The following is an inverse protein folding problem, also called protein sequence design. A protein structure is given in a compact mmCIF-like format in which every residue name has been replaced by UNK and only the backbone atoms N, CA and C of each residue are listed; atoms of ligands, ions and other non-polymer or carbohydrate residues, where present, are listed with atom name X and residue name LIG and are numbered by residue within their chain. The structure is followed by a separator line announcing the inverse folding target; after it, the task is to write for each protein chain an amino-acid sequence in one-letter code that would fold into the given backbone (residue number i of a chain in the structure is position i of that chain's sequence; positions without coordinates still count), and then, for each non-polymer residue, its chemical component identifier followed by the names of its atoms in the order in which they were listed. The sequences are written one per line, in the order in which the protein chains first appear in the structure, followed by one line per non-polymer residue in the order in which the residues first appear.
data_IF_545065024320
#
_entry.id   IF_545065024320
#
_cell.length_a   1.000
_cell.length_b   1.000
_cell.length_c   1.000
_cell.angle_alpha   90.00
_cell.angle_beta   90.00
_cell.angle_gamma   90.00
#
_symmetry.space_group_name_H-M   'P 1'
#
loop_
_entity.id
_entity.type
_entity.pdbx_description
1 polymer ?
#
# COMPACT_ATOMS: atom_id res chain seq x y z
N UNK A 1 0.58 19.35 -33.73
CA UNK A 1 1.26 18.64 -33.19
C UNK A 1 0.66 17.75 -32.84
N UNK A 2 1.19 16.33 -33.25
CA UNK A 2 -0.27 15.11 -32.80
C UNK A 2 -0.36 14.89 -31.70
N UNK A 3 -2.05 14.91 -31.38
CA UNK A 3 -2.75 14.25 -29.80
C UNK A 3 -1.53 13.15 -29.70
N UNK A 4 -1.30 12.78 -28.43
CA UNK A 4 -0.60 11.76 -27.77
C UNK A 4 -1.96 11.21 -27.83
N UNK A 5 -2.28 9.56 -28.89
CA UNK A 5 -3.26 8.79 -28.79
C UNK A 5 -3.20 7.47 -27.81
N UNK A 6 -4.17 6.99 -27.77
CA UNK A 6 -4.43 6.06 -26.77
C UNK A 6 -3.60 4.70 -27.77
N UNK A 7 -3.39 4.52 -29.18
CA UNK A 7 -2.71 3.69 -29.53
C UNK A 7 -1.04 3.84 -29.90
N UNK A 8 -0.95 4.87 -29.51
CA UNK A 8 0.73 5.34 -28.94
C UNK A 8 1.13 5.23 -27.54
N UNK A 9 -0.04 5.66 -26.78
CA UNK A 9 0.48 4.96 -25.18
C UNK A 9 0.62 3.84 -24.94
N UNK A 10 -0.57 2.95 -25.41
CA UNK A 10 -0.53 1.62 -25.35
C UNK A 10 0.75 1.05 -25.73
N UNK A 11 1.43 1.38 -26.73
CA UNK A 11 2.49 0.68 -27.46
C UNK A 11 3.50 1.00 -26.80
N UNK A 12 3.21 2.47 -26.22
CA UNK A 12 4.55 2.93 -25.15
C UNK A 12 4.52 2.32 -23.59
N UNK A 13 3.60 1.71 -23.20
CA UNK A 13 3.49 0.91 -22.20
C UNK A 13 3.45 -0.85 -22.38
N UNK A 14 3.20 -1.05 -23.92
CA UNK A 14 3.59 -2.67 -24.08
C UNK A 14 5.48 -2.67 -23.67
N UNK A 15 5.55 -1.74 -24.57
CA UNK A 15 7.61 -1.88 -24.04
C UNK A 15 8.02 -2.29 -23.07
N UNK A 16 7.19 -2.15 -21.80
CA UNK A 16 7.03 -2.33 -20.10
C UNK A 16 7.44 -3.94 -20.23
N UNK A 17 6.20 -4.68 -20.86
CA UNK A 17 5.97 -5.97 -20.84
C UNK A 17 7.73 -6.57 -20.76
N UNK A 18 7.70 -7.44 -19.67
CA UNK A 18 8.79 -8.93 -19.74
C UNK A 18 8.62 -9.89 -20.57
N UNK A 19 7.23 -10.18 -19.88
CA UNK A 19 6.77 -11.57 -20.84
C UNK A 19 6.11 -11.17 -22.20
N UNK A 20 5.81 -10.14 -22.83
CA UNK A 20 5.14 -10.16 -24.38
C UNK A 20 3.14 -9.50 -24.38
N UNK A 21 2.97 -9.50 -22.81
CA UNK A 21 1.89 -9.53 -22.52
C UNK A 21 1.96 -7.64 -22.06
N UNK A 22 0.83 -7.05 -22.26
CA UNK A 22 0.48 -5.92 -22.29
C UNK A 22 -0.30 -6.03 -20.77
N UNK A 23 -0.01 -5.80 -19.47
CA UNK A 23 -1.04 -6.10 -18.68
C UNK A 23 -1.91 -4.27 -18.36
N UNK A 24 -1.57 -3.81 -19.07
CA UNK A 24 -2.40 -2.43 -18.85
C UNK A 24 -3.70 -2.28 -20.04
N UNK A 25 -4.06 -3.28 -20.66
CA UNK A 25 -4.63 -3.53 -22.00
C UNK A 25 -6.00 -3.60 -20.79
N UNK A 26 -6.03 -4.19 -19.67
CA UNK A 26 -6.84 -4.52 -18.71
C UNK A 26 -6.43 -3.97 -17.51
N UNK A 27 -6.83 -2.31 -17.30
CA UNK A 27 -6.67 -1.70 -16.14
C UNK A 27 -7.30 -2.05 -15.13
N UNK A 28 -6.29 -2.11 -13.67
CA UNK A 28 -7.00 -2.56 -12.47
C UNK A 28 -8.45 -1.74 -12.04
N UNK A 29 -8.55 -0.87 -12.62
CA UNK A 29 -10.01 -0.70 -12.40
C UNK A 29 -10.99 -1.21 -13.08
N UNK A 30 -11.03 -2.12 -13.92
CA UNK A 30 -11.62 -2.26 -14.75
C UNK A 30 -11.60 -3.73 -14.50
N UNK A 31 -10.93 -4.54 -13.89
CA UNK A 31 -10.42 -5.99 -13.27
C UNK A 31 -11.36 -5.91 -11.81
N UNK A 32 -11.49 -4.50 -10.92
CA UNK A 32 -12.26 -4.66 -9.81
C UNK A 32 -13.25 -4.61 -10.13
N UNK A 33 -14.42 -3.97 -11.02
CA UNK A 33 -15.43 -3.79 -11.30
C UNK A 33 -15.94 -5.14 -11.86
N UNK A 34 -15.29 -6.32 -12.83
CA UNK A 34 -15.30 -7.29 -12.84
C UNK A 34 -15.68 -8.40 -12.01
N UNK A 35 -14.16 -8.26 -10.92
CA UNK A 35 -13.76 -9.06 -9.83
C UNK A 35 -14.85 -8.60 -9.05
N UNK A 36 -15.75 -8.03 -8.80
CA UNK A 36 -16.85 -8.06 -7.86
C UNK A 36 -18.14 -8.15 -8.64
N UNK A 37 -18.55 -8.49 -10.23
CA UNK A 37 -19.24 -8.96 -10.77
C UNK A 37 -19.13 -10.92 -10.26
N UNK A 38 -17.55 -11.06 -10.65
CA UNK A 38 -17.42 -12.74 -10.83
C UNK A 38 -17.46 -12.91 -9.00
N UNK A 39 -17.54 -11.70 -8.32
CA UNK A 39 -17.36 -12.46 -6.72
C UNK A 39 -18.87 -12.41 -6.59
N UNK A 40 -19.78 -11.80 -6.88
CA UNK A 40 -21.32 -11.54 -6.74
C UNK A 40 -22.20 -12.99 -7.50
N UNK A 41 -21.42 -13.29 -8.15
CA UNK A 41 -21.79 -15.29 -8.79
C UNK A 41 -21.38 -16.45 -7.81
N UNK A 42 -20.59 -16.05 -7.42
CA UNK A 42 -19.81 -17.06 -6.55
C UNK A 42 -19.68 -17.02 -5.06
N UNK A 43 -20.45 -16.17 -4.60
CA UNK A 43 -20.11 -15.85 -2.76
C UNK A 43 -20.89 -16.84 -2.18
N UNK A 44 -21.55 -16.82 -2.59
CA UNK A 44 -22.78 -18.03 -1.99
C UNK A 44 -22.09 -19.37 -1.30
N UNK A 45 -21.32 -20.12 -2.98
CA UNK A 45 -20.36 -21.27 -2.76
C UNK A 45 -19.54 -20.77 -1.37
N UNK A 46 -19.01 -19.64 -1.27
CA UNK A 46 -18.15 -19.44 -0.71
C UNK A 46 -18.37 -19.29 0.80
N UNK A 47 -19.63 -18.71 0.87
CA UNK A 47 -20.38 -18.60 2.32
C UNK A 47 -20.72 -20.05 2.76
N UNK A 48 -20.99 -20.84 1.69
CA UNK A 48 -21.72 -22.10 2.16
C UNK A 48 -20.72 -23.16 2.50
N UNK A 49 -18.94 -22.61 1.82
CA UNK A 49 -17.42 -23.16 2.32
C UNK A 49 -17.02 -22.99 3.92
N UNK A 50 -17.24 -21.76 3.88
CA UNK A 50 -17.07 -21.18 5.30
C UNK A 50 -17.90 -22.05 6.17
N UNK A 51 -19.39 -22.07 6.37
CA UNK A 51 -20.22 -22.55 7.22
C UNK A 51 -19.72 -23.94 7.56
N UNK A 52 -19.67 -24.35 6.40
CA UNK A 52 -19.15 -25.86 6.17
C UNK A 52 -17.97 -26.38 7.23
N UNK A 53 -16.82 -25.03 6.76
CA UNK A 53 -15.49 -25.17 7.84
C UNK A 53 -15.72 -24.96 9.21
N UNK A 54 -17.09 -24.12 9.51
CA UNK A 54 -17.18 -23.77 11.01
C UNK A 54 -18.41 -24.80 11.72
N UNK A 55 -18.81 -25.13 10.99
CA UNK A 55 -19.69 -26.92 11.52
C UNK A 55 -18.78 -28.28 11.68
N UNK A 56 -17.29 -27.69 11.31
CA UNK A 56 -16.72 -28.83 11.17
C UNK A 56 -16.47 -29.99 10.13
N UNK A 57 -17.54 -29.82 9.08
CA UNK A 57 -17.52 -30.69 8.07
C UNK A 57 -16.20 -30.60 6.80
N UNK A 58 -15.73 -29.54 6.84
CA UNK A 58 -14.14 -29.17 6.38
C UNK A 58 -13.55 -28.96 7.38
N UNK A 59 -12.29 -29.17 6.80
CA UNK A 59 -10.80 -28.46 7.73
C UNK A 59 -10.66 -27.16 7.50
N UNK A 60 -10.53 -26.37 8.70
CA UNK A 60 -10.22 -24.85 8.35
C UNK A 60 -8.64 -24.70 7.28
N UNK A 61 -8.90 -23.79 6.66
CA UNK A 61 -7.78 -23.76 5.19
C UNK A 61 -7.71 -24.93 4.48
N UNK A 62 -8.99 -25.60 4.26
CA UNK A 62 -8.92 -26.99 3.30
C UNK A 62 -8.18 -26.29 1.92
N UNK A 63 -8.05 -26.84 0.99
CA UNK A 63 -7.43 -26.46 -0.36
C UNK A 63 -8.63 -25.76 -1.35
N UNK A 64 -10.01 -26.87 -0.82
CA UNK A 64 -11.12 -26.29 -1.45
C UNK A 64 -11.55 -24.93 -1.01
N UNK A 65 -11.48 -24.31 0.30
CA UNK A 65 -11.67 -23.59 0.74
C UNK A 65 -11.25 -22.25 -0.01
N UNK A 66 -9.54 -22.31 0.01
CA UNK A 66 -8.84 -21.86 -0.44
C UNK A 66 -8.67 -21.63 -2.33
N UNK A 67 -8.78 -22.38 -2.53
CA UNK A 67 -9.10 -22.53 -4.31
C UNK A 67 -10.49 -21.79 -4.64
N UNK A 68 -11.72 -21.80 -3.96
CA UNK A 68 -12.43 -20.97 -3.86
C UNK A 68 -12.95 -19.67 -3.73
N UNK A 69 -11.73 -19.25 -2.78
CA UNK A 69 -11.41 -17.59 -2.50
C UNK A 69 -10.72 -17.55 -3.80
N UNK A 70 -9.67 -18.12 -4.41
CA UNK A 70 -9.05 -17.81 -5.41
C UNK A 70 -9.32 -17.32 -6.89
N UNK A 71 -10.49 -18.49 -7.09
CA UNK A 71 -11.45 -18.12 -7.95
C UNK A 71 -12.08 -16.83 -8.62
N UNK A 72 -12.40 -16.29 -6.97
CA UNK A 72 -12.98 -15.02 -7.14
C UNK A 72 -12.05 -13.83 -6.41
N UNK A 73 -10.77 -14.15 -6.63
CA UNK A 73 -9.78 -12.97 -6.49
C UNK A 73 -9.07 -12.99 -7.04
N UNK A 74 -8.38 -14.20 -8.10
CA UNK A 74 -7.55 -13.87 -9.28
C UNK A 74 -7.80 -13.29 -10.22
N UNK A 75 -8.88 -12.83 -10.68
CA UNK A 75 -9.34 -11.88 -11.94
C UNK A 75 -8.89 -10.35 -11.36
N UNK A 76 -8.96 -10.05 -10.20
CA UNK A 76 -8.71 -8.63 -10.08
C UNK A 76 -6.83 -8.80 -9.51
N UNK A 77 -6.52 -9.67 -8.60
CA UNK A 77 -4.74 -10.28 -7.78
C UNK A 77 -4.11 -10.91 -8.55
N UNK A 78 -3.12 -10.64 -9.14
CA UNK A 78 -1.86 -11.81 -9.26
C UNK A 78 -1.35 -12.90 -8.14
N UNK A 79 -1.29 -11.36 -6.90
CA UNK A 79 -1.03 -12.75 -6.07
C UNK A 79 -1.58 -12.20 -4.79
N UNK A 80 -2.41 -12.17 -3.89
CA UNK A 80 -3.12 -11.58 -2.94
C UNK A 80 -3.19 -13.18 -2.03
N UNK A 81 -2.43 -12.76 -0.50
CA UNK A 81 -3.05 -12.88 0.86
C UNK A 81 -4.53 -12.79 1.59
N UNK A 82 -5.09 -13.43 1.82
CA UNK A 82 -6.71 -13.36 2.63
C UNK A 82 -6.94 -14.62 3.57
N UNK A 83 -7.80 -13.81 4.25
CA UNK A 83 -8.18 -14.66 5.39
C UNK A 83 -9.65 -14.95 5.31
N UNK A 84 -10.50 -15.87 5.57
CA UNK A 84 -12.39 -15.93 5.84
C UNK A 84 -12.69 -15.95 7.33
N UNK A 85 -13.63 -15.14 7.87
CA UNK A 85 -14.21 -15.56 8.93
C UNK A 85 -15.83 -15.19 8.55
N UNK A 86 -16.73 -15.17 10.04
CA UNK A 86 -17.54 -15.12 10.52
C UNK A 86 -17.66 -14.96 11.83
N UNK A 87 -17.98 -13.25 12.13
CA UNK A 87 -18.23 -12.26 13.01
C UNK A 87 -19.82 -12.78 13.64
N UNK A 88 -20.72 -13.45 13.44
CA UNK A 88 -21.69 -13.85 14.20
C UNK A 88 -23.03 -13.34 13.34
N UNK A 89 -22.69 -12.06 12.32
CA UNK A 89 -23.83 -11.55 11.68
C UNK A 89 -23.16 -11.64 10.26
N UNK A 90 -22.14 -11.26 9.25
CA UNK A 90 -21.80 -11.39 8.06
C UNK A 90 -20.50 -12.06 8.39
N UNK A 91 -20.30 -12.76 6.99
CA UNK A 91 -18.87 -12.99 6.68
C UNK A 91 -17.97 -12.25 6.40
N UNK A 92 -16.85 -12.74 6.76
CA UNK A 92 -15.29 -12.35 6.73
C UNK A 92 -14.57 -11.94 5.19
N UNK A 93 -14.03 -11.32 4.28
CA UNK A 93 -13.24 -11.64 3.77
C UNK A 93 -12.23 -10.43 4.23
N UNK A 94 -10.83 -10.85 4.64
CA UNK A 94 -9.84 -10.30 5.16
C UNK A 94 -8.89 -10.06 4.34
N UNK A 95 -8.49 -9.17 3.50
CA UNK A 95 -7.43 -8.62 2.63
C UNK A 95 -5.57 -8.49 3.49
N UNK A 96 -5.10 -9.30 3.01
CA UNK A 96 -3.15 -8.90 4.10
C UNK A 96 -2.62 -8.32 2.77
N UNK A 97 -1.97 -7.24 3.20
CA UNK A 97 -1.02 -6.92 3.02
C UNK A 97 0.77 -7.75 3.12
N UNK A 98 0.31 -8.56 4.28
CA UNK A 98 2.01 -9.36 4.47
C UNK A 98 2.82 -8.19 4.86
N UNK A 99 2.39 -7.40 5.40
CA UNK A 99 3.48 -6.08 5.82
C UNK A 99 4.25 -5.20 4.50
N UNK A 100 3.37 -5.97 3.80
CA UNK A 100 3.77 -4.74 2.21
C UNK A 100 3.23 -3.49 2.74
N UNK A 101 3.97 -2.62 2.89
CA UNK A 101 2.89 -0.85 2.90
C UNK A 101 2.25 -0.67 1.51
N UNK A 102 3.24 -1.17 0.24
CA UNK A 102 2.37 -0.68 -1.11
C UNK A 102 0.85 -1.31 -1.51
N UNK A 103 1.24 -2.85 -0.92
CA UNK A 103 0.00 -3.64 -1.05
C UNK A 103 -1.01 -2.68 -0.32
N UNK A 104 -1.21 -2.04 0.35
CA UNK A 104 -2.20 -1.38 0.94
C UNK A 104 -3.16 -0.75 0.23
N UNK A 105 -2.50 -0.25 -1.02
CA UNK A 105 -3.41 0.84 -1.88
C UNK A 105 -4.18 0.18 -2.83
N UNK A 106 -4.15 -0.67 -3.80
CA UNK A 106 -5.05 -1.78 -4.36
C UNK A 106 -5.58 -2.08 -3.60
N UNK A 107 -5.67 -2.68 -2.20
CA UNK A 107 -6.17 -3.46 -1.11
C UNK A 107 -7.70 -2.65 -0.98
N UNK A 108 -7.47 -1.33 -0.06
CA UNK A 108 -8.10 -0.12 -0.39
C UNK A 108 -8.91 -0.20 -1.11
N UNK A 109 -8.52 0.26 -2.56
CA UNK A 109 -8.92 0.45 -3.82
C UNK A 109 -10.14 -0.71 -3.92
N UNK A 110 -9.92 -1.67 -3.66
CA UNK A 110 -10.61 -2.72 -4.21
C UNK A 110 -11.78 -2.67 -3.11
N UNK A 111 -11.43 -2.78 -1.84
CA UNK A 111 -12.39 -2.31 -0.18
C UNK A 111 -13.27 -1.37 -0.91
N UNK A 112 -12.98 -0.20 -1.40
CA UNK A 112 -13.92 1.21 -1.41
C UNK A 112 -15.52 0.93 -2.88
N UNK A 113 -14.26 -0.17 -3.23
CA UNK A 113 -15.31 -0.56 -4.81
C UNK A 113 -16.28 -1.47 -4.83
N UNK A 114 -16.16 -1.75 -3.19
CA UNK A 114 -17.73 -3.27 -3.13
C UNK A 114 -18.60 -2.53 -2.97
N UNK A 115 -19.35 -4.11 -4.48
CA UNK A 115 -20.79 -2.96 -4.12
C UNK A 115 -21.66 -3.10 -3.20
N UNK A 116 -22.95 -2.42 -2.84
CA UNK A 116 -23.71 -2.39 -1.87
C UNK A 116 -24.29 -3.90 -1.83
N UNK A 117 -24.15 -4.76 -2.53
CA UNK A 117 -24.71 -6.67 -2.38
C UNK A 117 -24.22 -6.56 -1.70
N UNK A 118 -23.11 -6.59 -1.92
CA UNK A 118 -21.84 -7.76 -1.44
C UNK A 118 -21.66 -7.18 0.12
N UNK A 119 -21.52 -5.88 0.39
CA UNK A 119 -21.71 -5.80 1.82
C UNK A 119 -23.00 -5.94 2.81
N UNK A 120 -24.00 -6.54 2.27
CA UNK A 120 -24.99 -6.48 2.93
C UNK A 120 -24.79 -7.87 3.86
N UNK A 121 -24.01 -8.90 3.20
CA UNK A 121 -23.92 -10.19 3.37
C UNK A 121 -22.11 -10.33 3.88
N UNK A 122 -21.16 -9.25 3.64
CA UNK A 122 -20.00 -9.69 4.03
C UNK A 122 -19.53 -8.23 4.64
N UNK A 123 -18.48 -8.17 5.57
CA UNK A 123 -17.67 -7.72 5.57
C UNK A 123 -15.82 -7.59 4.68
N UNK A 124 -15.84 -6.85 3.79
CA UNK A 124 -14.77 -6.81 3.20
C UNK A 124 -13.68 -5.73 4.08
N UNK A 125 -12.73 -6.71 4.42
CA UNK A 125 -11.53 -5.72 5.80
C UNK A 125 -10.27 -5.85 4.53
N UNK A 126 -9.38 -4.88 5.27
CA UNK A 126 -8.09 -4.70 5.34
C UNK A 126 -7.26 -4.68 6.12
N UNK A 127 -6.40 -5.59 6.39
CA UNK A 127 -5.48 -6.02 7.30
C UNK A 127 -6.25 -6.45 8.44
N UNK A 128 -5.34 -7.38 8.89
CA UNK A 128 -5.58 -8.48 10.16
C UNK A 128 -6.15 -7.44 11.27
N UNK A 129 -7.18 -7.72 11.67
CA UNK A 129 -7.93 -7.34 12.86
C UNK A 129 -7.05 -7.95 14.49
N UNK A 130 -6.73 -7.26 15.42
CA UNK A 130 -6.00 -7.53 16.90
C UNK A 130 -7.00 -8.71 17.21
N UNK A 131 -6.25 -9.77 17.91
CA UNK A 131 -6.84 -10.98 18.15
C UNK A 131 -7.51 -10.69 19.78
N UNK A 132 -8.42 -10.53 20.21
CA UNK A 132 -8.87 -10.29 21.76
C UNK A 132 -8.49 -11.52 22.43
N UNK A 133 -8.08 -12.69 22.18
CA UNK A 133 -8.07 -13.48 23.23
C UNK A 133 -6.42 -13.73 22.73
N UNK A 134 -5.64 -14.52 23.92
CA UNK A 134 -4.48 -14.98 23.92
C UNK A 134 -3.95 -15.68 22.66
N UNK A 135 -3.71 -15.36 21.57
CA UNK A 135 -3.14 -16.36 20.57
C UNK A 135 -1.76 -17.07 20.84
N UNK A 136 -1.83 -17.83 20.29
CA UNK A 136 -0.50 -19.05 20.39
C UNK A 136 0.08 -19.60 19.06
N UNK A 137 1.09 -19.34 19.03
CA UNK A 137 1.83 -20.38 17.75
C UNK A 137 2.32 -21.78 18.51
N UNK A 138 1.72 -23.06 17.86
CA UNK A 138 3.13 -24.04 18.05
C UNK A 138 3.16 -24.30 16.59
N UNK A 139 5.15 -24.47 17.39
CA UNK A 139 5.98 -24.95 16.11
C UNK A 139 7.17 -25.16 17.07
N UNK A 140 7.91 -25.88 16.03
CA UNK A 140 9.29 -26.76 16.51
C UNK A 140 9.41 -27.63 18.15
N UNK A 141 7.86 -27.87 18.24
CA UNK A 141 7.62 -28.44 19.68
C UNK A 141 7.44 -27.50 20.96
N UNK A 142 7.77 -26.26 20.17
CA UNK A 142 7.34 -25.35 21.17
C UNK A 142 5.91 -24.75 21.23
N UNK A 143 5.11 -24.21 22.33
CA UNK A 143 4.14 -23.44 21.99
C UNK A 143 4.16 -21.97 22.33
N UNK A 144 4.04 -20.94 21.60
CA UNK A 144 4.42 -19.21 22.26
C UNK A 144 3.80 -18.80 22.04
N UNK A 145 2.90 -18.07 23.20
CA UNK A 145 2.26 -17.19 23.20
C UNK A 145 2.02 -15.63 23.26
N UNK A 146 1.16 -15.05 22.81
CA UNK A 146 1.18 -13.58 23.26
C UNK A 146 1.43 -13.28 24.54
N UNK A 147 0.95 -14.33 25.95
CA UNK A 147 1.30 -13.82 27.02
C UNK A 147 2.75 -14.20 27.57
N UNK A 148 3.52 -14.91 26.78
CA UNK A 148 5.10 -15.21 26.83
C UNK A 148 5.68 -14.13 26.26
N UNK A 149 5.03 -12.89 25.95
CA UNK A 149 6.33 -11.53 25.18
C UNK A 149 5.31 -9.97 26.65
N UNK A 150 7.01 -9.97 26.78
CA UNK A 150 6.88 -8.55 26.95
C UNK A 150 7.45 -6.84 26.63
N UNK A 151 6.94 -6.36 26.45
CA UNK A 151 7.21 -5.39 25.36
C UNK A 151 7.64 -3.73 25.88
N UNK A 152 8.33 -3.00 26.17
CA UNK A 152 9.16 -1.56 26.55
C UNK A 152 8.94 -1.12 24.96
N UNK A 153 8.21 0.06 25.35
CA UNK A 153 7.74 0.92 24.04
C UNK A 153 8.34 2.52 24.18
N UNK A 154 9.17 3.00 23.19
CA UNK A 154 9.47 4.12 22.97
C UNK A 154 8.84 4.88 21.48
N UNK A 155 8.40 5.62 22.43
CA UNK A 155 7.52 6.72 21.45
C UNK A 155 8.60 7.96 21.08
N UNK A 156 7.83 8.31 19.27
CA UNK A 156 9.02 9.44 18.81
C UNK A 156 8.12 10.60 18.77
N UNK A 157 8.69 11.42 18.05
CA UNK A 157 7.84 12.90 18.15
C UNK A 157 6.90 12.44 17.01
N UNK A 158 6.94 11.91 15.88
CA UNK A 158 5.97 11.42 14.76
C UNK A 158 5.22 10.40 14.90
N UNK A 159 5.05 10.36 16.28
CA UNK A 159 3.56 9.49 16.77
C UNK A 159 4.07 7.82 16.30
N UNK A 160 5.34 7.61 16.11
CA UNK A 160 5.79 6.01 15.80
C UNK A 160 6.06 5.60 17.00
N UNK A 161 6.36 4.17 17.14
CA UNK A 161 7.08 3.72 18.35
C UNK A 161 7.82 2.84 17.84
N UNK A 162 9.35 2.89 18.70
CA UNK A 162 9.98 1.50 18.78
C UNK A 162 9.79 0.61 19.84
N UNK A 163 9.86 -0.63 19.51
CA UNK A 163 9.63 -1.96 20.26
C UNK A 163 10.79 -2.24 20.76
N UNK A 164 10.65 -3.32 22.11
CA UNK A 164 12.02 -3.92 22.59
C UNK A 164 11.01 -5.10 23.00
N UNK A 165 11.63 -6.09 22.52
CA UNK A 165 10.62 -7.72 22.85
C UNK A 165 11.11 -8.53 23.38
N UNK A 166 10.92 -9.15 24.46
CA UNK A 166 11.10 -9.65 25.10
C UNK A 166 10.44 -11.25 25.87
N UNK A 167 10.97 -12.20 24.66
CA UNK A 167 10.31 -13.80 25.37
C UNK A 167 11.23 -15.21 25.43
N UNK A 168 11.14 -15.35 27.30
CA UNK A 168 12.55 -16.37 27.51
C UNK A 168 12.51 -17.31 26.23
N UNK A 169 11.36 -17.92 26.03
CA UNK A 169 11.15 -19.25 25.23
C UNK A 169 11.70 -19.10 23.54
N UNK A 170 11.70 -17.75 23.22
CA UNK A 170 12.51 -17.12 21.87
C UNK A 170 13.85 -17.32 22.17
N UNK A 171 14.53 -17.21 23.21
CA UNK A 171 15.88 -16.50 23.53
C UNK A 171 16.74 -17.24 22.75
N UNK A 172 16.60 -19.14 22.63
CA UNK A 172 17.55 -20.22 22.06
C UNK A 172 16.97 -19.96 20.51
N UNK A 173 15.73 -19.59 19.84
CA UNK A 173 15.56 -19.54 19.12
C UNK A 173 16.29 -18.19 18.17
N UNK A 174 16.14 -16.53 18.68
CA UNK A 174 17.17 -15.73 18.50
C UNK A 174 18.91 -16.28 17.77
N UNK A 175 19.61 -17.09 18.75
CA UNK A 175 20.95 -17.23 18.79
C UNK A 175 20.97 -18.16 17.64
N UNK A 176 20.69 -18.88 17.19
CA UNK A 176 20.30 -20.48 16.29
C UNK A 176 19.92 -20.03 15.16
N UNK A 177 18.45 -19.11 15.28
CA UNK A 177 17.98 -18.74 13.47
C UNK A 177 16.91 -17.57 14.10
N UNK A 178 17.88 -16.41 14.06
CA UNK A 178 17.61 -14.94 14.26
C UNK A 178 16.35 -14.69 13.30
N UNK A 179 16.52 -14.72 12.09
CA UNK A 179 15.37 -14.46 11.16
C UNK A 179 13.74 -15.09 11.34
N UNK A 180 13.53 -16.40 11.92
CA UNK A 180 12.84 -17.18 12.48
C UNK A 180 12.18 -16.72 13.39
N UNK A 181 13.21 -15.90 14.44
CA UNK A 181 12.72 -15.65 15.87
C UNK A 181 11.72 -14.42 15.10
N UNK A 182 12.77 -13.46 14.56
CA UNK A 182 11.63 -12.63 14.04
C UNK A 182 10.43 -12.52 13.24
N UNK A 183 10.61 -13.51 12.71
CA UNK A 183 9.40 -13.90 11.88
C UNK A 183 8.01 -14.44 12.85
N UNK A 184 8.53 -15.20 13.33
CA UNK A 184 7.43 -15.53 14.90
C UNK A 184 7.00 -14.14 15.37
N UNK A 185 7.77 -13.60 15.85
CA UNK A 185 7.32 -11.95 16.51
C UNK A 185 6.65 -11.08 15.79
N UNK A 186 6.98 -11.34 14.63
CA UNK A 186 5.83 -10.55 13.40
C UNK A 186 4.39 -11.35 13.42
N UNK A 187 4.46 -11.91 13.55
CA UNK A 187 2.97 -12.79 13.47
C UNK A 187 2.54 -12.59 14.50
N UNK A 188 2.80 -12.43 15.67
CA UNK A 188 2.49 -12.24 17.26
C UNK A 188 2.22 -10.55 17.38
N UNK A 189 2.97 -9.65 16.69
CA UNK A 189 2.94 -8.53 16.64
C UNK A 189 1.15 -8.26 16.22
N UNK A 190 1.38 -8.73 14.50
CA UNK A 190 -0.14 -8.71 13.95
C UNK A 190 -1.52 -9.37 14.65
N UNK A 191 -0.94 -10.47 15.06
CA UNK A 191 -2.10 -10.98 16.19
C UNK A 191 -2.64 -9.70 17.73
N UNK A 192 -1.86 -9.58 17.69
CA UNK A 192 -1.95 -8.53 19.17
C UNK A 192 -2.62 -6.84 18.78
N UNK A 193 -1.82 -6.46 18.06
CA UNK A 193 -2.60 -4.66 17.43
C UNK A 193 -3.09 -5.03 16.41
N UNK A 194 -2.82 -5.57 15.31
CA UNK A 194 -3.52 -6.19 13.61
C UNK A 194 -2.37 -5.16 12.90
N UNK A 195 -2.84 -5.43 11.38
CA UNK A 195 -1.62 -5.30 10.60
C UNK A 195 -1.62 -3.83 10.77
N UNK A 196 -2.49 -2.90 10.47
CA UNK A 196 -2.83 -2.02 10.23
C UNK A 196 -1.85 -1.22 11.49
N UNK A 197 -2.32 -1.19 12.74
CA UNK A 197 -1.53 -0.27 13.36
C UNK A 197 -0.15 -1.03 13.71
N UNK A 198 0.27 -2.19 13.04
CA UNK A 198 1.79 -2.52 13.56
C UNK A 198 2.01 -1.79 12.04
N UNK A 199 1.81 -1.56 10.90
CA UNK A 199 2.33 -1.02 9.85
C UNK A 199 2.16 0.52 9.71
N UNK A 200 1.39 1.19 10.80
CA UNK A 200 1.02 2.64 10.86
C UNK A 200 1.61 3.39 11.75
N UNK A 201 1.82 2.71 13.39
CA UNK A 201 2.53 2.77 14.48
C UNK A 201 4.06 2.14 14.90
N UNK A 202 4.20 1.04 14.40
CA UNK A 202 5.35 0.59 14.63
C UNK A 202 6.09 0.81 13.65
N UNK A 203 7.50 1.47 13.72
CA UNK A 203 8.97 1.74 13.18
C UNK A 203 9.57 0.55 13.24
N UNK A 204 9.73 0.39 14.48
CA UNK A 204 10.50 -1.45 14.32
C UNK A 204 10.55 -1.67 16.03
N UNK A 205 11.23 -2.98 15.53
CA UNK A 205 11.35 -4.03 17.45
C UNK A 205 12.37 -4.92 16.98
N UNK A 206 12.80 -4.61 18.39
CA UNK A 206 13.86 -5.42 18.93
C UNK A 206 13.99 -6.55 19.45
N UNK A 207 14.58 -7.54 19.08
CA UNK A 207 14.28 -8.93 20.11
C UNK A 207 15.16 -9.22 21.44
N UNK A 208 15.08 -9.34 22.15
CA UNK A 208 16.15 -9.41 23.43
C UNK A 208 16.37 -10.09 23.96
N UNK A 209 17.90 -10.72 24.37
CA UNK A 209 17.99 -11.91 24.92
C UNK A 209 17.60 -12.35 26.64
N UNK A 210 17.59 -10.67 27.47
CA UNK A 210 17.41 -10.30 28.60
C UNK A 210 16.11 -9.54 28.61
N UNK A 211 15.28 -9.40 29.70
CA UNK A 211 14.49 -7.93 29.59
C UNK A 211 14.99 -6.96 29.88
N UNK A 212 14.82 -6.01 29.67
CA UNK A 212 14.88 -4.13 29.43
C UNK A 212 14.48 -3.96 30.93
N UNK A 213 15.61 -2.64 31.50
CA UNK A 213 15.07 -2.39 33.03
C UNK A 213 13.59 -1.71 32.97
N UNK A 214 13.20 -1.35 33.92
CA UNK A 214 12.04 -1.47 34.02
C UNK A 214 10.40 -1.69 33.71
N UNK A 215 9.43 -0.86 33.76
CA UNK A 215 8.03 -2.01 33.87
C UNK A 215 7.68 -2.28 32.61
N UNK A 216 7.82 -3.42 31.35
CA UNK A 216 7.69 -3.88 30.48
C UNK A 216 5.77 -4.35 30.79
N UNK A 217 5.14 -4.50 29.75
CA UNK A 217 4.23 -4.50 29.15
C UNK A 217 3.54 -6.02 28.88
N UNK A 218 3.22 -7.12 28.73
CA UNK A 218 2.53 -8.29 28.15
C UNK A 218 1.50 -7.71 26.92
N UNK A 219 2.41 -8.16 25.85
CA UNK A 219 1.95 -8.01 24.51
C UNK A 219 0.26 -8.22 24.31
N UNK A 220 -0.36 -8.99 24.88
CA UNK A 220 -2.05 -8.45 24.89
C UNK A 220 -2.44 -7.49 25.20
N UNK A 221 -1.59 -6.34 26.09
CA UNK A 221 -2.09 -4.94 26.43
C UNK A 221 -1.80 -4.22 25.37
N UNK A 222 -0.87 -4.43 24.55
CA UNK A 222 -0.18 -3.25 23.82
C UNK A 222 -1.01 -2.42 23.00
N UNK A 223 -2.08 -3.05 22.24
CA UNK A 223 -3.39 -2.36 21.50
C UNK A 223 -3.96 -1.40 22.38
N UNK A 224 -4.37 -1.54 23.48
CA UNK A 224 -4.73 -0.89 24.25
C UNK A 224 -3.82 0.38 24.87
N UNK A 225 -2.88 -0.15 24.95
CA UNK A 225 -1.96 1.19 25.50
C UNK A 225 -1.48 1.96 24.46
N UNK A 226 -1.56 1.44 22.63
CA UNK A 226 -1.31 1.91 21.83
C UNK A 226 -2.35 3.25 21.82
N UNK A 227 -3.58 2.76 21.24
CA UNK A 227 -4.86 3.52 21.46
C UNK A 227 -4.80 4.59 22.64
N UNK A 228 -4.88 4.43 23.71
CA UNK A 228 -4.73 5.46 25.09
C UNK A 228 -4.07 6.42 24.50
N UNK A 229 -2.30 5.95 24.23
CA UNK A 229 -1.20 7.01 23.68
C UNK A 229 -1.42 7.88 23.05
N UNK A 230 -2.10 7.84 21.61
CA UNK A 230 -2.74 8.16 20.62
C UNK A 230 -3.63 8.81 20.44
N UNK A 231 -4.51 8.39 21.54
CA UNK A 231 -5.97 9.49 21.53
C UNK A 231 -6.96 8.83 20.70
N UNK A 232 -6.49 7.77 20.12
CA UNK A 232 -7.26 7.05 18.89
C UNK A 232 -8.62 5.46 19.37
N UNK A 233 -9.76 5.93 18.48
CA UNK A 233 -10.54 4.83 19.05
C UNK A 233 -10.35 3.46 18.03
N UNK A 234 -11.02 2.51 18.22
CA UNK A 234 -10.43 0.97 17.37
C UNK A 234 -10.51 1.18 16.24
N UNK A 235 -11.80 1.79 15.80
CA UNK A 235 -12.02 1.90 14.33
C UNK A 235 -11.28 3.02 13.30
N UNK A 236 -11.00 4.40 13.95
CA UNK A 236 -9.40 4.83 13.98
C UNK A 236 -8.21 4.45 13.15
N UNK A 237 -7.62 3.11 14.47
CA UNK A 237 -6.76 2.42 14.38
C UNK A 237 -6.36 1.44 13.58
N UNK A 238 -7.40 1.13 12.68
CA UNK A 238 -7.98 0.06 12.19
C UNK A 238 -7.87 0.22 10.17
N UNK A 239 -8.30 1.84 10.70
CA UNK A 239 -8.32 2.40 9.56
C UNK A 239 -7.39 2.26 8.08
N UNK A 240 -7.20 1.61 7.24
CA UNK A 240 -5.88 1.08 6.47
C UNK A 240 -6.35 2.03 5.58
N UNK A 241 -7.49 2.72 5.08
CA UNK A 241 -7.38 4.14 4.02
C UNK A 241 -6.61 5.37 4.64
N UNK A 242 -6.70 5.44 6.32
CA UNK A 242 -6.00 6.93 6.75
C UNK A 242 -4.46 6.92 6.64
N UNK A 243 -3.83 5.13 6.52
CA UNK A 243 -2.46 5.12 5.93
C UNK A 243 -2.62 5.70 4.64
N UNK A 244 -3.17 5.44 3.87
CA UNK A 244 -2.99 5.99 2.61
C UNK A 244 -3.02 7.54 2.08
N UNK A 245 -4.19 7.92 2.96
CA UNK A 245 -3.73 9.37 3.08
C UNK A 245 -3.08 10.05 4.15
N UNK A 246 -2.38 9.68 4.89
CA UNK A 246 -0.89 10.24 5.45
C UNK A 246 0.28 10.42 4.89
N UNK A 247 0.50 11.79 5.04
CA UNK A 247 1.88 12.28 3.90
C UNK A 247 3.26 12.22 4.78
N UNK A 248 4.36 11.77 4.64
CA UNK A 248 5.52 11.86 5.10
C UNK A 248 6.21 12.84 3.89
N UNK A 249 6.86 13.87 4.73
CA UNK A 249 8.08 14.90 4.22
C UNK A 249 9.35 14.21 4.12
N UNK A 250 10.08 14.16 3.28
CA UNK A 250 11.22 13.95 2.66
C UNK A 250 12.30 15.13 2.65
N UNK A 251 13.62 15.03 2.58
CA UNK A 251 14.55 15.97 1.96
C UNK A 251 15.70 15.63 1.27
N UNK A 252 16.17 15.73 0.23
CA UNK A 252 16.92 14.96 -0.78
C UNK A 252 18.44 16.23 -0.98
N UNK A 253 19.41 15.73 -1.14
CA UNK A 253 20.73 16.37 -1.54
C UNK A 253 20.52 16.10 -3.35
N UNK A 254 20.00 17.74 -3.76
CA UNK A 254 20.08 17.79 -5.17
C UNK A 254 21.21 17.35 -6.01
N UNK A 255 21.56 17.48 -7.13
CA UNK A 255 22.73 17.23 -8.10
C UNK A 255 22.43 18.16 -8.87
N UNK A 256 22.88 19.36 -8.25
CA UNK A 256 23.08 20.65 -8.89
C UNK A 256 24.02 20.80 -10.30
N UNK A 257 24.36 19.69 -10.75
CA UNK A 257 25.39 19.65 -12.09
C UNK A 257 24.36 18.64 -13.06
N UNK A 258 23.55 18.02 -12.47
CA UNK A 258 22.63 17.02 -13.87
C UNK A 258 21.45 18.06 -14.02
N UNK A 259 21.58 18.74 -15.36
CA UNK A 259 20.35 19.38 -16.20
C UNK A 259 19.12 18.38 -16.60
N UNK A 260 19.63 17.49 -16.51
CA UNK A 260 18.52 16.22 -17.40
C UNK A 260 18.67 15.00 -15.89
N UNK A 261 17.73 14.44 -15.10
CA UNK A 261 18.16 13.45 -14.66
C UNK A 261 16.27 13.46 -13.59
N UNK A 262 16.06 12.04 -13.75
CA UNK A 262 14.59 12.42 -12.95
C UNK A 262 14.99 12.10 -11.88
N UNK A 263 14.24 13.22 -10.95
CA UNK A 263 14.11 13.50 -9.19
C UNK A 263 15.80 13.62 -8.94
N UNK A 264 16.53 13.42 -9.79
CA UNK A 264 17.99 14.12 -9.15
C UNK A 264 18.16 15.42 -8.57
N UNK A 265 17.10 16.41 -9.28
CA UNK A 265 17.51 17.80 -9.25
C UNK A 265 16.59 18.06 -7.26
N UNK A 266 15.66 17.15 -7.11
CA UNK A 266 14.25 17.02 -6.33
C UNK A 266 15.38 17.51 -4.94
N UNK A 267 15.04 18.31 -4.02
CA UNK A 267 15.72 18.78 -2.44
C UNK A 267 14.53 18.86 -1.73
N UNK A 268 13.08 18.63 -1.80
CA UNK A 268 12.03 18.35 -0.89
C UNK A 268 10.64 17.73 -1.56
N UNK A 269 10.28 16.82 -0.87
CA UNK A 269 9.09 16.24 -1.43
C UNK A 269 7.96 15.59 -0.04
N UNK A 270 7.13 15.47 -0.58
CA UNK A 270 5.99 14.46 0.59
C UNK A 270 5.40 13.80 0.06
N UNK A 271 5.20 12.13 0.51
CA UNK A 271 4.85 11.14 -0.15
C UNK A 271 3.59 10.55 0.87
N UNK A 272 2.45 9.91 0.71
CA UNK A 272 1.87 8.86 1.17
C UNK A 272 2.44 7.50 0.96
N UNK A 273 3.00 7.19 -0.20
CA UNK A 273 3.58 6.02 -0.36
C UNK A 273 5.41 6.25 -0.26
N UNK A 274 5.17 6.13 1.02
CA UNK A 274 7.20 5.95 1.11
C UNK A 274 7.98 4.76 0.17
N UNK A 275 7.34 3.74 0.93
CA UNK A 275 8.04 2.17 -0.05
C UNK A 275 8.38 2.55 -1.64
N UNK A 276 7.26 2.89 -1.89
CA UNK A 276 7.56 3.42 -4.07
C UNK A 276 8.63 4.44 -3.64
N UNK A 277 8.49 5.71 -3.31
CA UNK A 277 9.89 6.49 -3.69
C UNK A 277 10.88 5.80 -3.01
N UNK A 278 11.11 5.10 -1.65
CA UNK A 278 12.12 4.40 -1.22
C UNK A 278 12.80 3.54 -2.57
N UNK A 279 12.21 2.62 -2.96
CA UNK A 279 12.43 1.55 -3.90
C UNK A 279 13.00 2.21 -5.43
N UNK A 280 12.33 3.30 -5.88
CA UNK A 280 12.71 4.05 -7.07
C UNK A 280 14.05 4.85 -6.44
N UNK A 281 14.00 5.62 -5.48
CA UNK A 281 15.28 6.15 -5.02
C UNK A 281 16.57 5.17 -4.57
N UNK A 282 16.32 3.88 -4.66
CA UNK A 282 17.22 2.75 -4.35
C UNK A 282 17.49 1.83 -6.02
N UNK A 283 17.05 2.67 -6.78
CA UNK A 283 16.81 1.51 -8.18
C UNK A 283 16.27 0.26 -8.22
N UNK A 284 15.30 0.30 -7.56
CA UNK A 284 14.64 -1.53 -7.12
C UNK A 284 12.95 -1.06 -7.79
N UNK A 285 12.51 -2.12 -8.21
CA UNK A 285 11.29 -2.28 -8.76
C UNK A 285 10.63 -3.09 -8.35
N UNK A 286 10.82 -3.71 -7.35
CA UNK A 286 9.68 -4.62 -7.11
C UNK A 286 8.09 -4.56 -6.73
N UNK A 287 7.90 -3.25 -6.18
CA UNK A 287 6.59 -2.66 -6.57
C UNK A 287 5.76 -2.37 -7.19
N UNK A 288 6.71 -1.90 -8.17
CA UNK A 288 6.42 -1.27 -9.73
C UNK A 288 6.31 -3.00 -10.38
N UNK A 289 7.01 -3.74 -10.15
CA UNK A 289 7.17 -4.98 -10.96
C UNK A 289 5.24 -5.58 -10.34
N UNK A 290 5.18 -5.80 -8.93
CA UNK A 290 3.98 -5.93 -8.58
C UNK A 290 2.66 -5.66 -8.86
N UNK A 291 2.79 -4.14 -9.38
CA UNK A 291 1.46 -3.09 -9.75
C UNK A 291 1.44 -3.32 -10.90
N UNK A 292 2.54 -3.59 -11.56
CA UNK A 292 2.49 -3.76 -13.01
C UNK A 292 0.93 -5.13 -13.50
N UNK A 293 1.60 -5.94 -13.09
CA UNK A 293 1.30 -7.55 -12.85
C UNK A 293 -0.33 -7.47 -12.96
N UNK A 294 -0.81 -6.66 -11.77
CA UNK A 294 -2.33 -6.07 -11.76
C UNK A 294 -2.67 -5.19 -12.56
N UNK A 295 -2.38 -4.59 -13.59
CA UNK A 295 -3.12 -3.47 -14.03
C UNK A 295 -2.22 -2.23 -13.81
N UNK A 296 -1.79 -1.64 -12.44
CA UNK A 296 -1.42 -0.50 -11.98
C UNK A 296 -0.10 -0.24 -12.88
N UNK A 297 -0.08 1.20 -12.82
CA UNK A 297 0.69 1.92 -12.52
C UNK A 297 1.01 2.95 -11.55
N UNK A 298 2.29 3.54 -11.42
CA UNK A 298 2.80 4.58 -10.40
C UNK A 298 4.15 5.27 -10.99
N UNK A 299 4.07 6.83 -11.33
CA UNK A 299 5.26 8.15 -11.80
C UNK A 299 4.91 9.25 -11.18
N UNK A 300 5.20 9.83 -12.01
CA UNK A 300 4.98 11.50 -11.51
C UNK A 300 5.28 12.07 -13.09
N UNK A 301 4.10 13.39 -12.72
CA UNK A 301 4.12 14.40 -13.76
C UNK A 301 5.26 15.42 -13.51
N UNK A 302 6.30 15.30 -14.09
CA UNK A 302 7.40 16.13 -14.18
C UNK A 302 7.29 17.29 -15.21
N UNK A 303 7.07 18.56 -14.55
CA UNK A 303 7.05 19.88 -14.69
C UNK A 303 8.10 20.56 -14.87
N UNK A 304 8.44 21.64 -15.47
CA UNK A 304 9.36 22.99 -15.57
C UNK A 304 9.26 24.26 -14.97
N UNK A 305 10.15 24.47 -14.06
CA UNK A 305 9.85 25.60 -13.05
C UNK A 305 10.37 26.50 -13.67
N UNK A 306 10.45 26.67 -14.96
CA UNK A 306 11.04 27.87 -15.96
C UNK A 306 9.31 28.39 -16.10
N UNK A 307 8.71 29.69 -16.06
CA UNK A 307 8.06 30.45 -15.86
C UNK A 307 7.14 30.98 -14.83
N UNK A 308 7.74 30.25 -13.73
CA UNK A 308 7.44 30.65 -12.54
C UNK A 308 8.16 31.72 -11.92
N UNK A 309 7.70 32.95 -11.32
CA UNK A 309 8.31 34.11 -11.28
C UNK A 309 9.27 33.85 -10.07
N UNK A 310 10.09 34.50 -9.67
CA UNK A 310 11.25 34.07 -8.17
C UNK A 310 10.32 35.16 -7.48
N UNK A 311 9.57 35.96 -7.31
CA UNK A 311 8.76 36.29 -6.26
C UNK A 311 7.56 35.39 -5.93
N UNK A 312 7.48 34.95 -4.89
CA UNK A 312 6.49 34.19 -4.59
C UNK A 312 6.50 32.80 -5.25
N UNK A 313 7.70 32.33 -5.27
CA UNK A 313 7.61 31.10 -6.14
C UNK A 313 7.21 29.59 -5.88
N UNK A 314 7.58 29.78 -4.80
CA UNK A 314 6.89 28.18 -3.56
C UNK A 314 5.30 28.67 -3.81
N UNK A 315 5.11 29.21 -3.89
CA UNK A 315 3.14 29.42 -3.64
C UNK A 315 2.80 29.50 -4.94
N UNK A 316 3.40 29.85 -5.98
CA UNK A 316 2.84 29.65 -7.64
C UNK A 316 3.13 28.20 -7.78
N UNK A 317 4.29 27.18 -7.54
CA UNK A 317 4.06 25.67 -7.71
C UNK A 317 3.26 25.00 -7.13
N UNK A 318 3.07 25.57 -5.69
CA UNK A 318 1.78 24.67 -5.22
C UNK A 318 0.63 25.07 -5.42
N UNK A 319 0.34 26.17 -5.77
CA UNK A 319 -1.08 26.52 -6.36
C UNK A 319 -1.39 25.82 -7.83
N UNK A 320 -0.16 25.57 -8.77
CA UNK A 320 -0.22 24.92 -10.11
C UNK A 320 -0.31 23.85 -9.87
N UNK A 321 0.57 23.11 -8.87
CA UNK A 321 0.14 21.56 -8.14
C UNK A 321 -1.02 20.94 -7.92
N UNK A 322 -1.82 21.93 -7.82
CA UNK A 322 -3.22 21.48 -6.83
C UNK A 322 -4.05 22.08 -7.64
N UNK A 323 -3.88 22.91 -8.95
CA UNK A 323 -4.61 22.65 -9.53
C UNK A 323 -5.06 21.74 -10.81
N UNK A 324 -3.41 21.31 -11.53
CA UNK A 324 -3.07 20.46 -12.23
C UNK A 324 -3.84 18.97 -11.49
N UNK A 325 -3.56 18.71 -10.03
CA UNK A 325 -4.34 17.61 -9.69
C UNK A 325 -5.74 17.79 -9.44
N UNK A 326 -6.27 19.01 -9.71
CA UNK A 326 -7.74 18.95 -9.45
C UNK A 326 -8.04 19.00 -10.53
N UNK A 327 -8.00 19.07 -12.11
CA UNK A 327 -8.22 18.98 -13.07
C UNK A 327 -8.27 17.75 -13.62
N UNK A 328 -6.97 16.94 -13.39
CA UNK A 328 -6.87 15.71 -14.16
C UNK A 328 -7.89 14.78 -13.27
N UNK A 329 -8.04 14.86 -11.93
CA UNK A 329 -8.92 13.95 -11.09
C UNK A 329 -10.29 14.33 -11.64
N UNK A 330 -10.62 15.44 -11.82
CA UNK A 330 -12.07 15.81 -12.44
C UNK A 330 -12.18 15.28 -13.93
N UNK A 331 -11.51 15.37 -14.82
CA UNK A 331 -11.12 14.77 -15.90
C UNK A 331 -11.30 13.40 -16.07
N UNK A 332 -10.56 12.98 -15.42
CA UNK A 332 -9.92 11.29 -14.99
C UNK A 332 -11.05 10.54 -14.41
N UNK A 333 -11.66 11.04 -13.33
CA UNK A 333 -12.59 10.54 -12.40
C UNK A 333 -11.14 10.29 -11.25
N UNK A 334 -12.06 9.91 -10.31
CA UNK A 334 -11.41 9.28 -8.65
C UNK A 334 -10.52 8.32 -9.25
N UNK A 335 -11.66 7.20 -9.74
CA UNK A 335 -12.08 5.85 -9.95
C UNK A 335 -10.58 5.80 -10.98
N UNK A 336 -10.00 6.67 -11.25
CA UNK A 336 -8.81 6.26 -12.68
C UNK A 336 -7.75 6.56 -11.98
N UNK A 337 -7.38 7.45 -10.81
CA UNK A 337 -5.92 8.08 -10.42
C UNK A 337 -6.04 8.29 -8.79
N UNK A 338 -4.92 7.69 -8.04
CA UNK A 338 -4.80 8.22 -6.30
C UNK A 338 -3.76 9.57 -6.67
N UNK A 339 -3.46 10.35 -6.31
CA UNK A 339 -2.64 11.22 -6.04
C UNK A 339 -1.92 11.01 -4.79
N UNK A 340 -0.38 11.03 -4.70
CA UNK A 340 0.31 10.15 -3.80
C UNK A 340 1.40 10.68 -2.79
N UNK A 341 1.06 12.39 -3.50
CA UNK A 341 2.26 13.42 -3.16
C UNK A 341 2.59 14.52 -4.50
N UNK A 342 4.23 14.63 -3.99
CA UNK A 342 5.22 15.02 -5.02
C UNK A 342 6.13 15.84 -4.88
N UNK A 343 7.29 16.45 -5.43
CA UNK A 343 8.19 16.99 -4.99
C UNK A 343 8.56 18.73 -5.88
N UNK A 344 9.70 19.03 -5.48
CA UNK A 344 9.98 20.47 -5.81
C UNK A 344 11.99 19.83 -6.09
N UNK A 345 12.35 20.36 -7.25
CA UNK A 345 13.38 20.77 -7.22
C UNK A 345 14.09 21.75 -7.83
N UNK A 346 15.36 21.54 -8.29
CA UNK A 346 15.81 22.97 -8.60
C UNK A 346 14.87 23.17 -10.27
N UNK A 347 15.19 22.08 -11.31
CA UNK A 347 14.80 22.49 -12.45
C UNK A 347 13.34 21.95 -12.69
N UNK A 348 12.87 21.00 -11.93
CA UNK A 348 11.74 20.66 -11.98
C UNK A 348 11.13 20.06 -11.32
N UNK A 349 9.56 20.45 -11.02
CA UNK A 349 8.66 19.63 -9.50
C UNK A 349 7.66 18.46 -10.15
N UNK A 350 7.07 18.02 -9.72
CA UNK A 350 7.07 16.75 -10.02
C UNK A 350 5.74 16.73 -9.08
N UNK A 351 4.60 16.26 -9.42
CA UNK A 351 3.30 15.22 -9.16
C UNK A 351 3.07 14.06 -9.19
N UNK A 352 2.83 13.25 -8.00
CA UNK A 352 3.29 11.76 -7.63
C UNK A 352 1.69 10.99 -7.82
N UNK A 353 1.71 10.33 -8.36
CA UNK A 353 0.35 9.04 -8.98
C UNK A 353 0.55 7.85 -8.58
N UNK A 354 -0.72 7.40 -8.33
CA UNK A 354 -1.01 5.74 -8.84
C UNK A 354 -1.99 5.62 -9.71
N UNK A 355 -1.71 5.35 -10.98
CA UNK A 355 -2.76 4.92 -11.56
C UNK A 355 -3.95 3.77 -11.67
N UNK A 356 -4.81 3.82 -11.64
CA UNK A 356 -5.69 2.28 -11.54
C UNK A 356 -6.21 2.56 -13.32
N UNK A 357 -6.48 3.80 -14.20
CA UNK A 357 -6.39 3.61 -15.20
C UNK A 357 -5.12 4.11 -16.27
N UNK A 358 -4.28 3.76 -16.18
CA UNK A 358 -3.03 4.27 -16.82
C UNK A 358 -2.94 5.49 -17.91
N UNK A 359 -3.59 4.49 -19.31
CA UNK A 359 -4.11 5.33 -20.29
C UNK A 359 -4.92 6.12 -20.21
N UNK A 360 -6.01 6.06 -19.71
CA UNK A 360 -6.74 7.63 -19.58
C UNK A 360 -6.09 8.61 -18.43
N UNK A 361 -5.53 8.35 -17.87
CA UNK A 361 -4.85 9.76 -16.77
C UNK A 361 -3.47 10.05 -17.50
N UNK A 362 -2.85 9.46 -18.51
CA UNK A 362 -1.75 9.75 -19.60
C UNK A 362 -2.32 10.31 -20.31
N UNK A 363 -3.49 10.11 -20.69
CA UNK A 363 -4.36 11.16 -22.31
C UNK A 363 -4.82 12.51 -21.55
N UNK A 364 -5.56 12.65 -20.34
CA UNK A 364 -6.23 13.71 -19.63
C UNK A 364 -4.65 14.33 -19.56
N UNK A 365 -3.80 13.77 -18.83
CA UNK A 365 -2.58 15.00 -18.30
C UNK A 365 -2.01 15.41 -19.21
N UNK A 366 -1.91 14.57 -20.43
CA UNK A 366 -1.34 14.99 -21.92
C UNK A 366 -2.10 16.51 -22.27
N UNK A 367 -3.29 16.23 -22.50
CA UNK A 367 -4.36 17.43 -23.15
C UNK A 367 -4.60 18.85 -22.13
N UNK A 368 -4.53 18.45 -20.66
CA UNK A 368 -4.10 19.40 -19.52
C UNK A 368 -3.32 20.00 -19.85
N UNK A 369 -1.77 19.31 -19.93
CA UNK A 369 -0.42 20.31 -19.77
C UNK A 369 -0.56 20.86 -21.32
N UNK A 370 -0.65 20.20 -22.06
CA UNK A 370 -0.55 21.12 -23.48
C UNK A 370 -0.81 22.49 -23.42
N UNK A 371 -2.12 22.96 -22.58
CA UNK A 371 -2.72 23.63 -22.20
C UNK A 371 -2.14 25.14 -21.32
N UNK A 372 -1.55 24.54 -20.47
CA UNK A 372 -0.36 24.97 -19.15
C UNK A 372 0.62 25.91 -19.81
N UNK A 373 1.03 26.91 -19.12
CA UNK A 373 1.88 27.86 -19.52
C UNK A 373 2.99 27.31 -18.78
N UNK A 374 3.73 26.25 -19.24
CA UNK A 374 5.38 25.55 -18.61
C UNK A 374 5.69 25.32 -19.91
N UNK A 375 6.99 25.15 -19.56
CA UNK A 375 8.22 25.16 -20.74
C UNK A 375 8.12 23.69 -21.29
N UNK A 376 7.81 22.40 -20.38
CA UNK A 376 8.33 21.02 -20.45
C UNK A 376 7.33 20.24 -19.67
N UNK A 377 6.96 19.24 -19.96
CA UNK A 377 5.94 18.57 -18.91
C UNK A 377 6.52 16.96 -19.35
N UNK A 378 6.74 15.63 -18.75
CA UNK A 378 6.85 14.67 -18.99
C UNK A 378 6.23 13.70 -17.94
N UNK A 379 5.77 12.74 -18.32
CA UNK A 379 5.20 11.01 -17.49
C UNK A 379 6.96 10.44 -17.23
N UNK A 380 7.11 9.99 -16.04
CA UNK A 380 8.23 9.18 -15.76
C UNK A 380 7.41 8.29 -14.97
N UNK A 381 7.56 6.81 -15.18
CA UNK A 381 7.01 5.90 -14.52
C UNK A 381 8.24 5.72 -13.04
N UNK A 382 7.60 5.06 -11.53
CA UNK A 382 8.66 4.95 -10.70
C UNK A 382 9.50 3.46 -10.90
N UNK A 383 10.05 3.55 -12.08
CA UNK A 383 10.61 2.17 -12.74
C UNK A 383 12.09 2.71 -13.56
N UNK A 384 12.99 2.41 -13.02
CA UNK A 384 14.44 3.15 -13.46
C UNK A 384 14.78 3.17 -14.89
N UNK A 385 14.66 2.00 -15.37
CA UNK A 385 14.95 0.81 -16.64
C UNK A 385 14.12 1.60 -17.22
N UNK A 386 12.96 2.41 -17.28
CA UNK A 386 11.81 2.88 -18.23
C UNK A 386 12.11 4.10 -18.71
N UNK A 387 11.76 4.38 -20.09
CA UNK A 387 11.70 5.92 -20.41
C UNK A 387 11.03 6.25 -20.18
N UNK A 388 10.73 7.88 -19.71
CA UNK A 388 9.63 8.58 -19.54
C UNK A 388 8.83 9.03 -21.32
N UNK A 389 7.94 9.70 -20.99
CA UNK A 389 7.35 9.92 -22.00
C UNK A 389 7.15 11.37 -22.37
N UNK A 390 6.90 12.49 -23.08
CA UNK A 390 7.30 14.21 -23.01
C UNK A 390 5.51 14.12 -23.67
N UNK A 391 4.78 15.01 -22.65
CA UNK A 391 3.41 15.42 -22.47
C UNK A 391 3.55 16.57 -23.20
N UNK A 392 4.48 17.40 -23.03
CA UNK A 392 4.18 18.85 -23.84
C UNK A 392 5.65 19.15 -24.11
#
# INVERSE_FOLDING_TARGET
MSKINEKKLKKYIEDWSQSGKNEMEYPFCERVKEGWQIFLKGESLLRQKIDDMRNGVIKQNSDELVAACLELLNPVFQDICFETGYNGEKHELILTAEGDKAKLFPLIYFQKHAPKEVLERWNIIVGRRPFHEAYSIRMFGQNISMKDVWVWIEWKENKTAELFLYCEKLVSFLQENENYAYWLMCILLDQAVGEIPSIRYIDRFELLEQPKDGDGLPLTKLFNCMQKTLGLDTEEMLDGAKYCETYTAYELKPDENIKAGWRKDVFVGITSCVPLISEYLQNESRIMDSFYQDGITAGSFSYSVEGFTEENRGKQILDFRDQLEAEILEAAGEEAVTFIGGASGIYCCYLDFIAWNPIKVLEVAAEILKNKKIALAEFHPFWNDKKGIRLK
#
